data_IF_590533169402
#
_entry.id   IF_590533169402
#
_cell.length_a   1.000
_cell.length_b   1.000
_cell.length_c   1.000
_cell.angle_alpha   90.00
_cell.angle_beta   90.00
_cell.angle_gamma   90.00
#
_symmetry.space_group_name_H-M   'P 1'
#
loop_
_entity.id
_entity.type
_entity.pdbx_description
1 polymer ?
#
# COMPACT_ATOMS: atom_id res chain seq x y z
N UNK A 1 -29.67 -17.49 -88.05
CA UNK A 1 -29.15 -18.74 -88.10
C UNK A 1 -29.14 -18.70 -86.71
N UNK A 2 -29.72 -19.62 -85.76
CA UNK A 2 -29.11 -20.83 -84.62
C UNK A 2 -27.94 -21.23 -85.13
N UNK A 3 -26.67 -21.18 -84.44
CA UNK A 3 -26.27 -22.13 -83.14
C UNK A 3 -25.36 -22.06 -82.65
N UNK A 4 -24.53 -21.84 -81.63
CA UNK A 4 -24.47 -22.89 -80.38
C UNK A 4 -23.67 -22.00 -78.90
N UNK A 5 -24.66 -22.99 -78.27
CA UNK A 5 -24.01 -22.14 -76.87
C UNK A 5 -22.77 -22.64 -76.38
N UNK A 6 -22.81 -22.14 -75.11
CA UNK A 6 -21.96 -22.36 -73.79
C UNK A 6 -20.78 -22.80 -73.48
N UNK A 7 -19.57 -22.07 -72.96
CA UNK A 7 -18.41 -22.38 -71.64
C UNK A 7 -18.36 -21.19 -71.12
N UNK A 8 -18.94 -20.23 -69.97
CA UNK A 8 -18.62 -20.30 -69.06
C UNK A 8 -17.48 -20.48 -68.28
N UNK A 9 -17.16 -19.48 -67.89
CA UNK A 9 -16.11 -19.11 -66.14
C UNK A 9 -14.73 -18.89 -66.44
N UNK A 10 -14.13 -18.37 -66.22
CA UNK A 10 -12.38 -18.59 -65.22
C UNK A 10 -11.85 -17.88 -66.33
N UNK A 11 -11.06 -16.18 -66.27
CA UNK A 11 -9.87 -15.48 -66.30
C UNK A 11 -10.25 -14.06 -65.75
N UNK A 12 -10.62 -14.03 -64.67
CA UNK A 12 -10.99 -11.89 -64.05
C UNK A 12 -10.48 -12.26 -62.43
N UNK A 13 -9.01 -12.84 -62.22
CA UNK A 13 -8.88 -13.14 -60.83
C UNK A 13 -7.57 -12.83 -60.83
N UNK A 14 -6.73 -12.30 -61.49
CA UNK A 14 -4.98 -12.04 -61.08
C UNK A 14 -4.77 -10.48 -60.68
N UNK A 15 -5.08 -9.59 -61.18
CA UNK A 15 -4.81 -8.02 -60.82
C UNK A 15 -5.21 -7.49 -59.70
N UNK A 16 -6.15 -7.87 -59.00
CA UNK A 16 -6.60 -7.49 -57.38
C UNK A 16 -6.38 -8.13 -56.44
N UNK A 17 -4.91 -9.22 -55.82
CA UNK A 17 -4.38 -9.90 -55.08
C UNK A 17 -3.45 -9.06 -54.91
N UNK A 18 -2.97 -7.69 -54.84
CA UNK A 18 -1.54 -7.29 -54.72
C UNK A 18 -1.30 -5.86 -54.41
N UNK A 19 -3.06 -5.51 -53.68
CA UNK A 19 -2.99 -4.19 -53.18
C UNK A 19 -3.69 -4.51 -51.93
N UNK A 20 -3.97 -5.57 -51.44
CA UNK A 20 -4.76 -5.17 -50.13
C UNK A 20 -3.62 -6.81 -49.10
N UNK A 21 -2.10 -6.62 -49.98
CA UNK A 21 -0.77 -7.11 -49.03
C UNK A 21 0.25 -6.19 -48.60
N UNK A 22 -0.62 -4.87 -48.40
CA UNK A 22 0.36 -3.89 -48.17
C UNK A 22 -0.16 -2.91 -46.51
N UNK A 23 -0.88 -3.49 -45.70
CA UNK A 23 -0.79 -3.19 -44.36
C UNK A 23 0.28 -3.87 -43.89
N UNK A 24 1.26 -2.37 -44.07
CA UNK A 24 2.96 -2.61 -43.49
C UNK A 24 2.81 -3.43 -42.31
N UNK A 25 3.05 -4.60 -41.95
CA UNK A 25 3.12 -5.64 -41.22
C UNK A 25 4.89 -4.83 -40.58
N UNK A 26 3.88 -3.36 -39.46
CA UNK A 26 5.10 -2.94 -38.68
C UNK A 26 5.99 -4.05 -37.97
N UNK A 27 7.34 -3.42 -38.10
CA UNK A 27 8.29 -4.29 -37.41
C UNK A 27 8.36 -4.56 -36.23
N UNK A 28 8.43 -5.04 -35.52
CA UNK A 28 8.95 -5.54 -34.16
C UNK A 28 9.70 -3.83 -33.37
N UNK A 29 10.67 -3.71 -34.52
CA UNK A 29 11.19 -2.06 -33.73
C UNK A 29 10.64 -1.26 -33.79
N UNK A 30 9.60 -0.74 -34.98
CA UNK A 30 8.63 0.50 -35.00
C UNK A 30 7.34 0.43 -33.83
N UNK A 31 6.94 -0.84 -34.00
CA UNK A 31 6.02 -1.06 -32.61
C UNK A 31 6.82 -0.80 -31.28
N UNK A 32 8.23 -0.95 -31.09
CA UNK A 32 8.46 -0.76 -29.89
C UNK A 32 9.04 1.22 -29.77
N UNK A 33 9.62 1.64 -31.09
CA UNK A 33 9.57 3.02 -30.97
C UNK A 33 8.17 3.77 -31.08
N UNK A 34 7.02 3.25 -31.03
CA UNK A 34 6.06 3.85 -31.27
C UNK A 34 5.73 3.70 -29.75
N UNK A 35 5.70 2.59 -29.01
CA UNK A 35 5.49 2.01 -27.85
C UNK A 35 6.35 3.30 -26.52
N UNK A 36 7.27 3.46 -27.30
CA UNK A 36 8.60 4.87 -26.25
C UNK A 36 8.01 5.82 -26.14
N UNK A 37 7.44 6.22 -27.32
CA UNK A 37 7.17 7.31 -27.97
C UNK A 37 5.80 7.50 -26.80
N UNK A 38 4.69 6.56 -26.94
CA UNK A 38 3.59 6.61 -25.97
C UNK A 38 3.90 6.96 -24.45
N UNK A 39 5.21 6.15 -24.28
CA UNK A 39 5.42 6.56 -22.55
C UNK A 39 5.99 8.22 -22.48
N UNK A 40 6.80 8.96 -23.76
CA UNK A 40 7.21 9.68 -23.29
C UNK A 40 6.36 11.10 -23.48
N UNK A 41 5.06 10.57 -24.21
CA UNK A 41 3.54 11.27 -24.23
C UNK A 41 2.39 10.65 -22.79
N UNK A 42 3.07 9.94 -22.08
CA UNK A 42 2.15 9.67 -20.73
C UNK A 42 1.09 8.64 -20.76
N UNK A 43 1.48 8.05 -22.48
CA UNK A 43 -0.05 7.24 -22.72
C UNK A 43 0.66 5.86 -22.45
N UNK A 44 0.57 5.15 -20.85
CA UNK A 44 0.96 3.98 -21.04
C UNK A 44 0.30 2.69 -21.21
N UNK A 45 -0.83 2.96 -21.48
CA UNK A 45 -1.42 1.88 -22.01
C UNK A 45 -1.49 1.62 -23.38
N UNK A 46 -1.49 2.89 -24.38
CA UNK A 46 -1.06 2.87 -25.70
C UNK A 46 0.51 2.06 -26.07
N UNK A 47 1.55 2.26 -24.95
CA UNK A 47 2.70 2.24 -25.02
C UNK A 47 2.24 0.75 -24.79
N UNK A 48 2.12 0.14 -23.86
CA UNK A 48 1.99 -1.46 -23.25
C UNK A 48 1.08 -2.33 -24.67
N UNK A 49 0.09 -1.69 -25.09
CA UNK A 49 -0.10 -2.52 -26.62
C UNK A 49 0.91 -2.47 -27.59
N UNK A 50 1.16 -1.53 -27.84
CA UNK A 50 2.27 -1.49 -29.03
C UNK A 50 3.74 -2.54 -28.65
N UNK A 51 4.08 -2.47 -27.24
CA UNK A 51 5.41 -3.00 -26.63
C UNK A 51 5.31 -5.10 -26.76
N UNK A 52 3.36 -4.75 -26.29
CA UNK A 52 2.79 -6.46 -26.74
C UNK A 52 2.78 -6.73 -27.91
N UNK A 53 2.42 -6.39 -29.03
CA UNK A 53 2.45 -6.33 -30.25
C UNK A 53 3.74 -6.55 -30.71
N UNK A 54 4.77 -5.45 -30.33
CA UNK A 54 6.15 -5.95 -30.46
C UNK A 54 6.90 -7.20 -29.98
N UNK A 55 6.66 -8.25 -28.90
CA UNK A 55 7.17 -8.91 -28.51
C UNK A 55 6.05 -10.41 -28.85
N UNK A 56 5.05 -9.89 -29.30
CA UNK A 56 3.89 -10.91 -30.21
C UNK A 56 4.96 -11.57 -31.58
N UNK A 57 5.54 -10.38 -31.89
CA UNK A 57 6.15 -10.47 -33.09
C UNK A 57 7.84 -11.43 -32.53
N UNK A 58 7.77 -10.54 -31.85
CA UNK A 58 9.75 -11.04 -31.68
C UNK A 58 9.61 -11.46 -30.04
N UNK A 59 9.40 -12.55 -29.71
CA UNK A 59 9.17 -13.26 -28.30
C UNK A 59 10.50 -12.84 -27.58
N UNK A 60 11.51 -12.98 -27.80
CA UNK A 60 13.24 -12.66 -27.67
C UNK A 60 13.57 -10.76 -27.65
N UNK A 61 13.00 -10.30 -27.57
CA UNK A 61 12.59 -8.82 -27.65
C UNK A 61 12.86 -8.13 -25.99
N UNK A 62 14.15 -8.19 -25.82
CA UNK A 62 14.93 -8.07 -24.46
C UNK A 62 14.12 -6.89 -24.39
N UNK A 63 14.66 -5.69 -24.84
CA UNK A 63 14.19 -4.16 -24.90
C UNK A 63 12.94 -3.80 -24.64
N UNK A 64 11.57 -4.96 -25.28
CA UNK A 64 10.76 -4.33 -25.10
C UNK A 64 9.83 -4.99 -23.81
N UNK A 65 10.09 -6.35 -23.51
CA UNK A 65 10.16 -6.42 -21.99
C UNK A 65 10.67 -5.82 -20.88
N UNK A 66 11.57 -4.76 -21.22
CA UNK A 66 12.28 -4.27 -20.31
C UNK A 66 11.64 -2.66 -20.19
N UNK A 67 10.99 -2.90 -21.15
CA UNK A 67 10.02 -1.41 -21.68
C UNK A 67 8.92 -1.23 -20.47
N UNK A 68 7.83 -2.61 -21.09
CA UNK A 68 7.02 -3.13 -20.34
C UNK A 68 6.87 -2.89 -18.87
N UNK A 69 8.11 -3.61 -17.89
CA UNK A 69 8.52 -3.89 -17.00
C UNK A 69 8.19 -2.00 -15.91
N UNK A 70 9.30 -1.68 -16.98
CA UNK A 70 9.32 -0.11 -16.43
C UNK A 70 8.09 0.36 -16.63
N UNK A 71 6.91 0.24 -17.27
CA UNK A 71 5.72 0.90 -17.44
C UNK A 71 4.89 -0.22 -16.18
N UNK A 72 4.69 -0.72 -16.00
CA UNK A 72 4.03 -1.74 -14.56
C UNK A 72 4.90 -1.35 -13.61
N UNK A 73 6.10 -1.19 -13.23
CA UNK A 73 7.09 -0.67 -11.90
C UNK A 73 6.08 1.01 -11.93
N UNK A 74 5.80 1.86 -12.98
CA UNK A 74 5.03 3.22 -12.43
C UNK A 74 4.09 3.16 -12.37
N UNK A 75 3.16 2.16 -13.01
CA UNK A 75 1.66 2.31 -12.75
C UNK A 75 1.52 1.36 -11.24
N UNK A 76 2.80 0.93 -10.89
CA UNK A 76 2.21 0.05 -9.23
C UNK A 76 1.72 -1.46 -9.44
N UNK A 77 1.94 -1.44 -10.34
CA UNK A 77 1.58 -3.61 -11.17
C UNK A 77 3.17 -4.40 -10.61
N UNK A 78 3.56 -4.64 -9.75
CA UNK A 78 4.73 -4.70 -9.20
C UNK A 78 4.85 -6.36 -9.95
N UNK A 79 3.69 -7.33 -9.65
CA UNK A 79 3.78 -8.79 -9.68
C UNK A 79 4.15 -8.66 -11.34
N UNK A 80 3.64 -8.10 -12.61
CA UNK A 80 3.96 -8.01 -14.10
C UNK A 80 5.32 -7.49 -14.61
N UNK A 81 5.72 -5.97 -13.58
CA UNK A 81 6.81 -5.61 -13.38
C UNK A 81 7.87 -6.48 -13.27
N UNK A 82 7.93 -7.55 -11.95
CA UNK A 82 9.02 -8.39 -11.95
C UNK A 82 9.04 -9.57 -12.82
N UNK A 83 7.98 -9.84 -13.72
CA UNK A 83 8.05 -10.79 -14.63
C UNK A 83 8.53 -10.57 -15.85
N UNK A 84 8.12 -9.37 -16.33
CA UNK A 84 8.82 -8.51 -17.11
C UNK A 84 10.56 -8.26 -17.64
N UNK A 85 10.72 -7.49 -16.60
CA UNK A 85 11.81 -7.22 -15.89
C UNK A 85 13.09 -8.94 -15.98
N UNK A 86 12.52 -9.71 -15.07
CA UNK A 86 13.17 -10.45 -15.28
C UNK A 86 13.43 -11.64 -16.63
N UNK A 87 11.86 -11.52 -17.57
CA UNK A 87 12.78 -12.07 -18.81
C UNK A 87 13.10 -11.45 -19.94
N UNK A 88 13.46 -10.08 -19.46
CA UNK A 88 14.30 -9.04 -19.84
C UNK A 88 15.81 -9.29 -19.79
N UNK A 89 15.70 -9.70 -18.78
CA UNK A 89 17.47 -10.07 -18.18
C UNK A 89 17.80 -11.31 -18.70
N UNK A 90 16.59 -12.75 -18.46
CA UNK A 90 17.22 -13.73 -19.25
C UNK A 90 17.47 -13.71 -20.17
N UNK A 91 17.14 -12.87 -21.60
CA UNK A 91 16.94 -12.74 -22.55
C UNK A 91 18.41 -12.24 -22.74
N UNK A 92 18.39 -10.92 -22.24
CA UNK A 92 20.11 -10.40 -22.35
C UNK A 92 20.24 -9.81 -20.60
N UNK A 93 21.22 -10.53 -20.46
CA UNK A 93 22.01 -10.36 -18.72
C UNK A 93 22.52 -8.56 -18.90
N UNK A 94 23.00 -8.32 -19.72
CA UNK A 94 23.50 -6.86 -19.98
C UNK A 94 23.16 -5.88 -19.65
N UNK A 95 21.26 -5.43 -19.41
CA UNK A 95 20.46 -4.49 -19.83
C UNK A 95 20.37 -4.04 -18.40
N UNK A 96 21.53 -3.10 -18.34
CA UNK A 96 21.56 -2.20 -17.03
C UNK A 96 20.55 -1.84 -16.35
N UNK A 97 19.96 -1.08 -17.21
CA UNK A 97 18.01 -0.01 -17.17
C UNK A 97 17.88 -1.43 -16.66
N UNK A 98 17.82 -2.38 -17.33
CA UNK A 98 16.36 -3.41 -16.65
C UNK A 98 16.80 -4.01 -15.07
N UNK A 99 17.92 -3.80 -15.11
CA UNK A 99 18.96 -4.30 -13.68
C UNK A 99 18.55 -2.98 -12.83
N UNK A 100 18.69 -1.95 -13.06
CA UNK A 100 17.99 -0.98 -12.19
C UNK A 100 17.15 -0.94 -11.91
N UNK A 101 15.80 -0.93 -12.63
CA UNK A 101 14.50 -0.96 -12.51
C UNK A 101 14.39 -2.06 -11.50
N UNK A 102 14.62 -3.45 -11.55
CA UNK A 102 14.35 -4.50 -10.88
C UNK A 102 15.30 -4.45 -9.05
N UNK A 103 15.97 -3.99 -9.15
CA UNK A 103 16.48 -2.83 -7.79
C UNK A 103 15.54 -2.26 -7.36
N UNK A 104 15.52 -1.35 -7.67
CA UNK A 104 13.98 -0.48 -7.72
C UNK A 104 12.62 -0.89 -7.68
N UNK A 105 12.45 -1.81 -8.04
CA UNK A 105 11.32 -3.13 -8.10
C UNK A 105 11.59 -3.35 -6.54
N UNK A 106 12.44 -4.32 -5.89
CA UNK A 106 12.80 -4.96 -4.92
C UNK A 106 12.60 -4.05 -3.63
N UNK A 107 13.20 -2.47 -3.87
CA UNK A 107 13.10 -1.42 -2.79
C UNK A 107 11.57 -1.29 -2.30
N UNK A 108 10.75 -1.12 -3.74
CA UNK A 108 9.53 -0.48 -3.51
C UNK A 108 8.77 -2.12 -2.81
N UNK A 109 9.04 -2.72 -2.93
CA UNK A 109 8.42 -4.17 -2.34
C UNK A 109 9.15 -4.36 -1.17
N UNK A 110 9.81 -3.74 -0.58
CA UNK A 110 10.47 -4.11 0.74
C UNK A 110 11.82 -5.92 0.44
N UNK A 111 12.07 -6.11 -0.76
CA UNK A 111 12.83 -6.99 -0.69
C UNK A 111 13.88 -6.68 -0.71
N UNK A 112 14.80 -6.48 0.20
CA UNK A 112 15.62 -4.82 0.64
C UNK A 112 17.26 -5.37 0.29
N UNK A 113 17.21 -7.16 1.02
CA UNK A 113 18.84 -7.94 0.66
C UNK A 113 18.74 -7.96 -1.01
N UNK A 114 18.07 -8.32 -1.11
CA UNK A 114 17.82 -8.56 -2.75
C UNK A 114 17.80 -6.89 -3.87
N UNK A 115 17.49 -5.62 -3.18
CA UNK A 115 17.48 -4.34 -3.96
C UNK A 115 19.27 -4.19 -3.60
N UNK A 116 19.94 -4.59 -2.63
CA UNK A 116 20.97 -4.14 -1.58
C UNK A 116 22.12 -5.00 -2.35
N UNK A 117 22.08 -6.50 -3.24
CA UNK A 117 22.77 -6.92 -4.26
C UNK A 117 22.82 -6.76 -5.32
N UNK A 118 21.65 -6.64 -5.96
CA UNK A 118 21.41 -5.85 -7.45
C UNK A 118 21.89 -4.66 -7.42
N UNK A 119 22.12 -3.24 -6.91
CA UNK A 119 22.18 -2.50 -6.74
C UNK A 119 24.35 -2.54 -6.15
N UNK A 120 24.75 -3.04 -5.73
CA UNK A 120 25.62 -3.64 -5.53
C UNK A 120 26.84 -3.91 -6.59
N UNK A 121 26.37 -5.47 -6.95
CA UNK A 121 26.53 -5.52 -8.79
C UNK A 121 26.63 -4.63 -9.90
N UNK A 122 25.53 -3.18 -9.44
CA UNK A 122 25.14 -2.26 -10.97
C UNK A 122 26.44 -1.29 -10.67
N UNK A 123 26.97 -1.00 -9.08
CA UNK A 123 27.77 -0.07 -8.88
C UNK A 123 29.06 -0.43 -9.51
N UNK A 124 29.74 -1.21 -8.89
CA UNK A 124 30.59 -2.17 -9.73
C UNK A 124 31.14 -2.25 -11.06
N UNK A 125 29.81 -2.55 -12.28
CA UNK A 125 29.75 -2.09 -13.41
C UNK A 125 29.53 -0.52 -13.87
N UNK A 126 28.89 0.44 -12.93
CA UNK A 126 28.75 1.65 -13.40
C UNK A 126 28.99 2.35 -12.31
N UNK A 127 30.59 2.61 -11.57
CA UNK A 127 30.83 3.31 -10.43
C UNK A 127 30.44 4.90 -10.37
N UNK A 128 30.01 5.39 -11.94
CA UNK A 128 30.01 7.02 -11.90
C UNK A 128 28.20 6.91 -11.78
N UNK A 129 27.25 5.98 -12.11
CA UNK A 129 25.78 6.13 -11.78
C UNK A 129 25.75 6.80 -10.62
N UNK A 130 25.10 7.81 -10.50
CA UNK A 130 24.38 8.68 -9.71
C UNK A 130 23.07 8.31 -8.81
N UNK A 131 22.37 7.76 -9.76
CA UNK A 131 20.72 7.10 -9.77
C UNK A 131 21.36 6.06 -8.80
N UNK A 132 22.39 5.01 -9.55
CA UNK A 132 22.54 3.82 -8.51
C UNK A 132 23.14 3.78 -7.34
N UNK A 133 23.62 4.86 -6.78
CA UNK A 133 24.46 5.15 -5.98
C UNK A 133 23.44 5.70 -4.87
N UNK A 134 22.15 6.65 -5.12
CA UNK A 134 20.92 7.04 -4.50
C UNK A 134 20.73 5.94 -4.10
N UNK A 135 20.46 5.27 -5.38
CA UNK A 135 19.13 4.03 -4.82
C UNK A 135 19.99 2.58 -4.32
N UNK A 136 21.23 2.48 -3.99
CA UNK A 136 21.51 1.64 -2.48
C UNK A 136 21.67 2.47 -1.46
N UNK A 137 21.96 3.69 -1.14
CA UNK A 137 21.62 4.82 -0.37
C UNK A 137 20.28 4.23 0.43
N UNK A 138 19.39 4.50 -0.39
CA UNK A 138 17.91 4.51 -0.17
C UNK A 138 17.47 2.78 0.50
N UNK A 139 18.09 1.70 -0.80
CA UNK A 139 17.65 0.41 -0.08
C UNK A 139 18.00 0.60 1.20
N UNK A 140 20.00 1.01 1.73
CA UNK A 140 20.13 0.62 2.85
C UNK A 140 19.02 1.35 4.22
N UNK A 141 18.84 2.54 3.76
CA UNK A 141 18.55 3.41 5.20
C UNK A 141 17.02 2.28 4.91
N UNK A 142 16.36 2.16 3.93
CA UNK A 142 14.82 1.37 4.41
C UNK A 142 15.15 0.27 4.32
N UNK A 143 16.53 -0.31 5.11
CA UNK A 143 16.43 -1.71 5.57
C UNK A 143 16.98 -1.24 7.40
N UNK A 144 17.29 -0.28 7.58
CA UNK A 144 17.00 0.37 9.04
C UNK A 144 19.48 0.31 8.98
N UNK A 145 19.66 -0.50 7.95
CA UNK A 145 21.41 -0.47 7.65
C UNK A 145 21.67 1.59 7.85
N UNK A 146 21.60 1.82 8.44
CA UNK A 146 21.91 3.33 8.79
C UNK A 146 23.53 3.54 8.53
N UNK A 147 24.51 2.80 9.18
CA UNK A 147 25.93 3.30 8.98
C UNK A 147 26.36 3.20 7.15
N UNK A 148 25.83 2.27 6.56
CA UNK A 148 25.83 2.11 5.06
C UNK A 148 24.79 3.08 4.10
N UNK A 149 23.61 3.39 4.65
CA UNK A 149 23.24 4.45 4.16
C UNK A 149 24.18 6.10 4.16
N UNK A 150 24.79 5.96 5.29
CA UNK A 150 25.38 7.40 5.54
C UNK A 150 26.47 7.47 4.73
N UNK A 151 27.35 6.40 4.21
CA UNK A 151 28.68 6.28 3.73
C UNK A 151 28.03 5.85 2.02
N UNK A 152 27.01 6.31 2.17
CA UNK A 152 26.75 5.40 0.58
C UNK A 152 26.05 7.40 0.07
N UNK A 153 25.20 7.71 1.16
CA UNK A 153 24.66 9.26 0.56
C UNK A 153 26.26 10.10 0.61
N UNK A 154 26.75 10.35 1.88
CA UNK A 154 27.71 10.68 1.98
C UNK A 154 28.38 11.22 0.14
N UNK A 155 29.09 9.57 -0.16
CA UNK A 155 30.09 9.56 -1.55
C UNK A 155 28.51 9.88 -2.69
N UNK A 156 27.70 9.87 -2.75
CA UNK A 156 26.88 10.20 -3.20
C UNK A 156 27.02 11.86 -3.61
N UNK A 157 27.13 12.63 -2.06
CA UNK A 157 27.05 13.74 -1.89
C UNK A 157 28.53 14.68 -2.32
N UNK A 158 29.57 13.90 -2.32
CA UNK A 158 31.26 13.72 -2.57
C UNK A 158 30.83 14.53 -4.52
N UNK A 159 30.38 13.62 -5.17
CA UNK A 159 29.96 13.55 -6.73
C UNK A 159 29.20 14.60 -7.23
N UNK A 160 28.04 14.72 -6.22
CA UNK A 160 27.32 15.90 -6.52
C UNK A 160 26.71 16.14 -5.39
N UNK A 161 27.07 17.23 -5.28
CA UNK A 161 26.70 18.36 -3.57
C UNK A 161 25.64 18.90 -3.61
N UNK A 162 24.75 18.84 -4.96
CA UNK A 162 23.59 19.94 -4.62
C UNK A 162 22.79 19.08 -5.16
N UNK A 163 22.22 18.11 -3.73
CA UNK A 163 21.48 16.96 -4.16
C UNK A 163 20.64 17.49 -2.33
N UNK A 164 19.48 18.35 -2.49
CA UNK A 164 18.76 18.45 -1.75
C UNK A 164 18.23 17.37 -1.01
N UNK A 165 17.02 16.25 -2.37
CA UNK A 165 16.88 15.27 -1.36
C UNK A 165 17.58 13.95 -0.75
N UNK A 166 19.11 14.17 -1.15
CA UNK A 166 19.99 13.40 -0.78
C UNK A 166 20.72 13.90 0.32
N UNK A 167 20.81 15.27 0.98
CA UNK A 167 21.12 15.70 1.78
C UNK A 167 19.91 15.42 3.01
N UNK A 168 19.09 15.69 2.64
CA UNK A 168 17.54 15.12 3.19
C UNK A 168 17.78 13.88 3.85
N UNK A 169 17.75 12.65 3.09
CA UNK A 169 17.77 11.81 3.76
C UNK A 169 18.98 10.80 4.71
N UNK A 170 20.34 11.93 4.10
CA UNK A 170 21.10 11.23 4.85
C UNK A 170 20.56 12.02 6.15
N UNK A 171 20.17 13.41 6.34
CA UNK A 171 19.57 14.24 7.65
C UNK A 171 18.88 12.96 8.21
N UNK A 172 18.56 12.38 7.68
CA UNK A 172 17.02 11.43 8.76
C UNK A 172 17.69 9.91 8.76
N UNK A 173 18.92 9.64 8.51
CA UNK A 173 19.70 8.65 8.57
C UNK A 173 20.51 8.80 10.13
N UNK A 174 21.05 10.47 10.02
CA UNK A 174 21.48 10.89 11.44
C UNK A 174 20.57 11.02 12.70
N UNK A 175 19.83 11.38 11.90
CA UNK A 175 18.79 11.07 13.71
C UNK A 175 18.45 9.99 14.11
N UNK A 176 18.36 8.95 12.89
CA UNK A 176 17.88 7.44 13.22
C UNK A 176 19.24 6.95 14.41
N UNK A 177 20.39 7.19 14.00
CA UNK A 177 21.29 6.99 14.69
C UNK A 177 21.67 7.91 15.72
N UNK A 178 20.92 8.91 16.17
CA UNK A 178 20.66 9.91 17.52
C UNK A 178 21.58 11.05 17.26
N UNK A 179 22.50 11.29 16.00
CA UNK A 179 23.44 12.36 15.59
C UNK A 179 22.36 13.56 15.27
N UNK A 180 21.88 14.09 16.49
CA UNK A 180 21.14 15.59 15.56
C UNK A 180 22.20 16.41 15.25
N UNK A 181 23.27 17.05 15.73
CA UNK A 181 24.22 17.81 15.26
C UNK A 181 23.99 17.15 13.38
N UNK A 182 24.73 16.73 13.47
CA UNK A 182 24.69 15.98 11.86
C UNK A 182 23.94 16.27 11.11
N UNK A 183 22.37 15.79 11.55
CA UNK A 183 21.16 15.70 11.13
C UNK A 183 20.85 17.18 10.82
N UNK A 184 20.80 18.20 11.77
CA UNK A 184 20.76 19.85 11.86
C UNK A 184 21.57 20.31 10.86
N UNK A 185 22.70 20.05 10.45
CA UNK A 185 23.62 20.20 9.42
C UNK A 185 22.78 19.72 8.17
N UNK A 186 22.72 18.54 7.55
CA UNK A 186 22.36 18.71 6.50
C UNK A 186 20.74 18.83 6.26
N UNK A 187 20.12 18.97 7.41
CA UNK A 187 18.74 19.49 6.77
C UNK A 187 18.86 20.86 6.32
N UNK A 188 19.81 21.65 7.46
CA UNK A 188 19.92 23.19 7.20
C UNK A 188 20.58 23.30 5.59
N UNK A 189 21.37 22.36 4.72
CA UNK A 189 22.20 22.12 3.69
C UNK A 189 21.27 22.23 2.56
N UNK A 190 20.41 21.16 2.96
CA UNK A 190 19.60 20.44 2.37
C UNK A 190 18.85 22.13 1.66
N UNK A 191 18.22 22.92 2.36
CA UNK A 191 16.87 23.76 3.16
C UNK A 191 17.68 24.64 2.19
N UNK A 192 18.86 25.34 2.40
CA UNK A 192 19.91 26.44 1.60
C UNK A 192 20.05 26.17 -0.07
N UNK A 193 19.54 24.57 -0.19
CA UNK A 193 19.91 24.28 -1.55
C UNK A 193 18.72 24.59 -2.17
N UNK A 194 17.38 24.19 -1.48
CA UNK A 194 16.08 23.36 -2.15
C UNK A 194 15.35 24.25 -0.72
N UNK A 195 14.73 25.39 -0.44
CA UNK A 195 14.08 25.93 0.60
C UNK A 195 12.56 25.01 0.60
N UNK A 196 12.25 24.27 -0.41
CA UNK A 196 10.77 24.01 -0.68
C UNK A 196 10.89 22.35 -0.43
N UNK A 197 11.35 22.10 0.73
CA UNK A 197 11.23 20.61 1.07
C UNK A 197 10.65 20.62 2.32
N UNK A 198 9.10 19.78 2.31
CA UNK A 198 8.64 19.84 3.41
C UNK A 198 9.18 18.83 4.80
N UNK A 199 9.76 17.80 4.01
CA UNK A 199 10.27 16.52 5.05
C UNK A 199 11.48 17.26 5.84
N UNK A 200 12.40 17.91 4.95
CA UNK A 200 13.19 19.22 5.60
C UNK A 200 13.20 19.86 6.55
N UNK A 201 12.19 20.79 6.14
CA UNK A 201 11.37 21.67 6.87
C UNK A 201 10.33 20.97 8.62
N UNK A 202 10.01 19.87 8.43
CA UNK A 202 9.31 19.56 9.37
C UNK A 202 9.96 18.78 10.89
N UNK A 203 11.18 17.77 9.75
CA UNK A 203 12.11 17.03 10.64
C UNK A 203 13.22 18.33 11.57
N UNK A 204 13.28 19.39 10.67
CA UNK A 204 14.31 20.12 11.22
C UNK A 204 13.62 21.47 12.43
N UNK A 205 12.16 21.37 12.05
CA UNK A 205 11.64 22.06 12.84
C UNK A 205 10.98 20.84 14.35
N UNK A 206 11.27 19.68 14.07
CA UNK A 206 11.24 18.47 15.08
C UNK A 206 12.07 18.73 16.12
N UNK A 207 13.20 18.52 15.69
CA UNK A 207 14.85 18.36 16.14
C UNK A 207 14.64 19.91 17.00
N UNK A 208 14.37 21.36 16.40
CA UNK A 208 14.44 22.28 17.60
C UNK A 208 13.08 22.53 18.58
N UNK A 209 11.84 21.54 18.11
CA UNK A 209 10.91 22.01 19.18
C UNK A 209 11.06 20.88 20.20
N UNK A 210 12.04 20.07 19.95
CA UNK A 210 12.68 19.13 21.09
C UNK A 210 13.79 19.65 21.66
N UNK A 211 14.50 20.31 20.91
CA UNK A 211 15.64 21.26 22.08
C UNK A 211 14.98 22.10 22.66
N UNK A 212 14.09 22.94 22.66
CA UNK A 212 13.38 23.93 23.23
C UNK A 212 13.57 25.42 22.60
N UNK A 213 13.90 24.98 21.40
CA UNK A 213 14.02 26.07 20.19
C UNK A 213 12.82 26.32 19.77
N UNK A 214 12.00 26.94 20.28
CA UNK A 214 10.43 27.11 19.94
C UNK A 214 10.21 27.97 18.69
N UNK A 215 11.27 29.16 18.70
CA UNK A 215 11.40 30.26 17.60
C UNK A 215 11.78 30.18 15.94
N UNK A 216 12.96 28.65 16.11
CA UNK A 216 13.58 28.16 15.44
C UNK A 216 12.32 27.25 14.64
N UNK A 217 11.69 26.39 15.28
CA UNK A 217 10.88 25.12 14.77
C UNK A 217 9.52 25.96 14.46
N UNK A 218 9.18 26.73 15.04
CA UNK A 218 7.55 27.72 14.11
C UNK A 218 7.31 27.79 12.81
N UNK A 219 8.29 28.51 12.50
CA UNK A 219 8.26 28.56 11.05
C UNK A 219 8.98 27.43 10.02
N UNK A 220 9.54 26.78 9.96
CA UNK A 220 10.07 25.51 9.73
C UNK A 220 8.53 24.54 9.46
N UNK A 221 7.90 24.51 10.55
CA UNK A 221 6.73 23.55 11.02
C UNK A 221 5.56 23.83 10.16
N UNK A 222 5.27 25.41 10.06
CA UNK A 222 4.57 26.27 9.05
C UNK A 222 4.41 26.09 7.69
N UNK A 223 5.95 26.30 7.47
CA UNK A 223 6.32 25.70 6.25
C UNK A 223 5.83 24.27 5.72
N UNK A 224 6.36 23.76 6.48
CA UNK A 224 6.08 22.31 6.15
C UNK A 224 5.36 21.70 6.22
N UNK A 225 3.72 22.40 6.75
CA UNK A 225 2.32 22.24 6.86
C UNK A 225 1.57 23.04 5.52
N UNK A 226 2.48 23.99 5.06
CA UNK A 226 1.72 25.18 3.54
C UNK A 226 2.34 24.34 2.92
N UNK A 227 3.52 23.37 2.24
CA UNK A 227 3.70 23.08 1.12
C UNK A 227 2.92 21.59 1.18
N UNK A 228 2.71 20.64 2.31
CA UNK A 228 2.42 19.71 2.57
C UNK A 228 1.36 19.20 4.04
N UNK A 229 -0.03 19.93 3.41
CA UNK A 229 -1.18 19.88 4.50
C UNK A 229 -1.53 18.73 4.70
N UNK A 230 -1.51 17.51 3.94
CA UNK A 230 -1.40 16.43 4.91
C UNK A 230 -0.04 15.63 5.75
N UNK A 231 1.16 16.38 5.81
CA UNK A 231 2.14 15.92 6.64
C UNK A 231 1.44 16.50 8.18
N UNK A 232 0.51 15.37 8.74
CA UNK A 232 0.17 15.56 10.13
C UNK A 232 1.18 15.31 11.41
N UNK A 233 1.98 14.80 11.09
CA UNK A 233 3.09 14.44 11.99
C UNK A 233 4.02 15.81 12.45
N UNK A 234 4.15 16.87 11.48
CA UNK A 234 4.59 18.35 11.43
C UNK A 234 3.40 19.02 11.98
N UNK A 235 2.23 19.40 11.89
CA UNK A 235 1.20 19.56 12.33
C UNK A 235 0.86 19.32 13.42
N UNK A 236 0.99 18.10 13.92
CA UNK A 236 0.96 17.80 15.35
C UNK A 236 2.47 18.46 16.66
N UNK A 237 3.40 18.49 15.98
CA UNK A 237 4.42 19.22 16.23
C UNK A 237 4.52 20.67 16.71
N UNK A 238 3.70 21.12 15.34
CA UNK A 238 3.45 22.89 15.53
C UNK A 238 2.17 23.41 16.85
N UNK A 239 1.59 22.54 16.64
CA UNK A 239 0.11 22.13 18.07
C UNK A 239 1.67 22.55 19.51
N UNK A 240 1.84 21.05 19.46
CA UNK A 240 3.12 21.22 20.75
C UNK A 240 4.02 22.52 21.13
N UNK A 241 4.63 23.04 19.95
CA UNK A 241 5.02 24.32 19.77
C UNK A 241 3.83 25.84 20.24
N UNK A 242 2.87 25.62 19.88
CA UNK A 242 2.24 26.44 20.04
C UNK A 242 1.57 26.42 20.93
N UNK A 243 1.05 24.96 22.47
CA UNK A 243 1.10 25.33 23.15
C UNK A 243 2.24 25.55 24.04
N UNK A 244 3.19 25.37 24.09
CA UNK A 244 4.63 26.11 24.79
C UNK A 244 4.55 27.47 24.73
N UNK A 245 3.91 27.81 23.29
CA UNK A 245 4.60 29.07 23.49
C UNK A 245 2.56 29.84 24.16
N UNK A 246 1.66 29.28 24.62
CA UNK A 246 0.53 29.82 25.17
C UNK A 246 -0.75 29.80 23.85
N UNK A 247 -0.52 29.66 22.90
CA UNK A 247 -1.19 30.32 21.86
C UNK A 247 -2.25 28.98 21.82
N UNK A 248 -3.13 28.91 22.79
CA UNK A 248 -3.58 27.61 22.94
C UNK A 248 -5.28 27.19 22.08
N UNK A 249 -5.46 28.89 21.23
CA UNK A 249 -6.13 28.68 20.51
C UNK A 249 -6.05 28.01 19.07
N UNK A 250 -4.52 28.41 18.58
CA UNK A 250 -4.57 28.07 17.41
C UNK A 250 -3.51 26.95 17.55
N UNK A 251 -3.08 25.87 18.66
CA UNK A 251 -2.81 24.83 19.61
C UNK A 251 -3.90 23.77 19.01
N UNK A 252 -5.17 24.59 19.58
CA UNK A 252 -6.48 23.43 19.49
C UNK A 252 -6.66 23.40 18.11
N UNK A 253 -7.02 24.23 17.40
CA UNK A 253 -6.82 23.96 15.45
C UNK A 253 -6.43 23.22 15.30
N UNK A 254 -4.60 23.20 15.31
CA UNK A 254 -4.01 22.76 14.88
C UNK A 254 -4.18 20.56 15.45
N UNK A 255 -4.08 20.40 16.63
CA UNK A 255 -5.00 19.28 16.61
C UNK A 255 -6.21 18.67 16.62
N UNK A 256 -6.86 19.36 16.44
CA UNK A 256 -8.66 19.79 15.64
C UNK A 256 -8.05 18.95 14.48
N UNK A 257 -7.30 19.21 13.43
CA UNK A 257 -6.84 19.02 11.99
C UNK A 257 -6.24 17.46 12.19
N UNK A 258 -5.19 17.15 12.85
CA UNK A 258 -4.46 16.06 13.21
C UNK A 258 -5.81 14.81 13.43
N UNK A 259 -6.65 15.13 14.44
CA UNK A 259 -7.56 14.19 14.71
C UNK A 259 -8.43 13.80 13.45
N UNK A 260 -8.93 14.84 12.74
CA UNK A 260 -9.69 14.80 11.37
C UNK A 260 -8.77 14.30 10.46
N UNK A 261 -7.42 14.06 10.80
CA UNK A 261 -6.43 13.23 9.37
C UNK A 261 -6.71 11.55 9.87
N UNK A 262 -6.26 11.92 11.36
CA UNK A 262 -5.65 10.67 11.70
C UNK A 262 -7.01 10.28 13.21
N UNK A 263 -7.80 9.50 13.48
CA UNK A 263 -9.04 9.48 14.07
C UNK A 263 -8.53 8.86 15.54
N UNK A 264 -7.52 8.15 15.53
CA UNK A 264 -6.86 7.27 16.56
C UNK A 264 -5.52 7.90 17.38
N UNK A 265 -4.84 9.31 17.18
CA UNK A 265 -4.14 10.05 16.95
C UNK A 265 -4.54 10.41 18.82
N UNK A 266 -3.82 9.42 20.00
CA UNK A 266 -3.90 9.33 21.29
C UNK A 266 -3.79 11.03 22.04
N UNK A 267 -2.02 11.56 21.58
CA UNK A 267 -1.52 11.98 21.99
C UNK A 267 -2.19 13.66 21.32
N UNK A 268 -2.49 13.68 20.09
CA UNK A 268 -3.53 15.06 19.90
C UNK A 268 -5.01 15.44 20.86
N UNK A 269 -5.68 14.31 21.18
CA UNK A 269 -6.86 14.26 21.67
C UNK A 269 -6.21 14.73 23.39
N UNK A 270 -4.93 14.11 23.90
CA UNK A 270 -5.00 14.78 25.23
C UNK A 270 -4.47 16.42 24.86
N UNK A 271 -3.30 16.53 24.07
CA UNK A 271 -2.96 17.79 23.99
C UNK A 271 -4.25 19.06 23.34
N UNK A 272 -5.40 18.38 22.73
CA UNK A 272 -6.63 19.55 22.98
C UNK A 272 -6.97 19.87 23.94
N UNK A 273 -7.52 18.62 25.23
CA UNK A 273 -8.41 18.75 25.89
C UNK A 273 -7.30 19.15 26.94
N UNK A 274 -6.06 19.49 26.91
CA UNK A 274 -5.45 20.60 27.77
C UNK A 274 -5.46 22.15 27.06
N UNK A 275 -5.13 21.85 25.81
CA UNK A 275 -5.54 23.30 25.08
C UNK A 275 -7.06 24.09 25.36
N UNK A 276 -8.15 23.08 25.18
CA UNK A 276 -9.35 23.42 25.78
C UNK A 276 -9.77 23.60 26.94
N UNK A 277 -9.05 23.10 28.14
CA UNK A 277 -9.23 23.57 29.43
C UNK A 277 -8.67 24.98 29.80
N UNK A 278 -7.10 25.26 29.20
CA UNK A 278 -6.52 26.75 28.93
C UNK A 278 -7.68 27.58 28.83
N UNK A 279 -8.35 27.73 27.47
CA UNK A 279 -9.57 28.71 26.84
C UNK A 279 -10.92 27.82 27.45
N UNK A 280 -10.40 27.45 29.06
CA UNK A 280 -11.85 27.70 29.65
C UNK A 280 -13.05 26.65 29.16
N UNK A 281 -13.12 26.37 28.24
CA UNK A 281 -13.64 25.54 27.21
C UNK A 281 -13.99 24.13 27.66
N UNK A 282 -14.45 23.60 29.40
CA UNK A 282 -14.62 23.11 29.86
C UNK A 282 -15.54 21.63 29.18
N UNK A 283 -16.90 21.32 28.37
CA UNK A 283 -17.24 20.07 27.58
C UNK A 283 -16.63 19.76 26.58
N UNK A 284 -15.57 21.05 25.67
CA UNK A 284 -15.09 20.48 24.80
C UNK A 284 -13.64 19.38 25.13
N UNK A 285 -13.47 20.22 26.30
CA UNK A 285 -12.24 19.61 26.88
C UNK A 285 -12.42 18.39 27.46
N UNK A 286 -13.55 17.86 28.21
CA UNK A 286 -14.15 16.88 28.65
C UNK A 286 -14.18 15.47 27.51
N UNK A 287 -14.87 15.90 26.32
CA UNK A 287 -14.85 15.12 25.19
C UNK A 287 -14.23 14.57 24.51
N UNK A 288 -13.12 15.84 24.72
CA UNK A 288 -11.32 15.19 24.26
C UNK A 288 -10.58 14.59 25.10
N UNK A 289 -10.55 14.49 26.44
CA UNK A 289 -10.27 13.69 27.47
C UNK A 289 -10.90 12.01 27.49
N UNK A 290 -12.00 12.14 27.08
CA UNK A 290 -13.08 10.94 27.39
C UNK A 290 -12.23 10.27 25.54
N UNK A 291 -12.40 10.70 24.89
CA UNK A 291 -11.37 10.30 23.85
C UNK A 291 -10.45 9.65 23.89
N UNK A 292 -9.31 10.45 24.45
CA UNK A 292 -7.92 10.02 25.18
C UNK A 292 -7.86 8.71 25.77
N UNK A 293 -8.86 9.04 26.80
CA UNK A 293 -9.05 7.53 27.61
C UNK A 293 -9.40 6.54 26.92
N UNK A 294 -10.43 6.37 26.37
CA UNK A 294 -10.98 5.68 25.17
C UNK A 294 -9.95 4.98 24.59
N UNK A 295 -9.17 5.67 23.54
CA UNK A 295 -8.11 4.95 22.94
C UNK A 295 -7.41 4.21 23.77
N UNK A 296 -7.08 5.07 24.93
CA UNK A 296 -5.81 4.23 25.79
C UNK A 296 -6.42 3.28 25.97
N UNK A 297 -7.66 2.73 26.46
CA UNK A 297 -7.92 1.27 27.26
C UNK A 297 -7.85 0.72 25.98
N UNK A 298 -8.44 0.78 24.57
CA UNK A 298 -8.53 0.01 23.49
C UNK A 298 -6.74 -0.12 23.08
N UNK A 299 -5.94 0.56 23.20
CA UNK A 299 -4.47 0.18 23.25
C UNK A 299 -3.85 -0.83 24.17
N UNK A 300 -4.12 -0.55 25.70
CA UNK A 300 -3.65 -1.77 26.20
C UNK A 300 -4.81 -3.31 26.42
N UNK A 301 -5.96 -2.66 26.04
CA UNK A 301 -6.36 -4.23 25.79
C UNK A 301 -5.68 -4.99 24.52
N UNK A 302 -5.70 -4.20 23.42
CA UNK A 302 -4.80 -4.94 22.16
C UNK A 302 -3.17 -5.44 22.90
N UNK A 303 -2.30 -4.62 23.47
CA UNK A 303 -1.14 -5.01 24.44
C UNK A 303 -1.27 -5.96 24.87
N UNK A 304 -2.29 -6.60 25.90
CA UNK A 304 -2.51 -7.17 27.28
C UNK A 304 -3.02 -8.52 25.62
N UNK A 305 -3.30 -8.75 24.72
CA UNK A 305 -3.92 -9.72 24.14
C UNK A 305 -2.22 -10.24 23.07
N UNK A 306 -1.67 -9.13 22.71
CA UNK A 306 -0.45 -9.11 21.95
C UNK A 306 0.60 -10.04 23.01
N UNK A 307 0.50 -9.84 24.07
CA UNK A 307 1.56 -10.44 24.96
C UNK A 307 1.30 -11.60 25.10
N UNK A 308 -0.10 -11.88 25.32
CA UNK A 308 -0.72 -13.36 25.25
C UNK A 308 -0.32 -14.19 24.49
N UNK A 309 -0.20 -13.75 23.16
CA UNK A 309 0.50 -14.68 21.53
C UNK A 309 2.07 -14.83 21.94
N UNK A 310 2.63 -14.09 23.12
CA UNK A 310 3.79 -14.04 23.01
C UNK A 310 3.90 -15.24 24.35
N UNK A 311 3.57 -15.33 25.12
CA UNK A 311 3.47 -16.28 26.07
C UNK A 311 3.35 -17.61 25.88
N UNK A 312 2.18 -17.98 25.06
CA UNK A 312 1.64 -19.03 24.47
C UNK A 312 2.07 -18.91 22.83
N UNK A 313 2.69 -19.02 22.10
CA UNK A 313 3.10 -18.95 20.11
C UNK A 313 2.75 -19.67 19.96
N UNK A 314 2.85 -21.12 19.92
CA UNK A 314 2.13 -22.27 19.78
C UNK A 314 0.46 -22.40 19.53
N UNK A 315 -0.33 -21.75 20.37
CA UNK A 315 -1.32 -21.83 21.10
C UNK A 315 -2.32 -20.50 19.55
N UNK A 316 -3.38 -21.45 18.99
CA UNK A 316 -3.90 -20.74 17.74
C UNK A 316 -5.12 -19.92 18.37
N UNK A 317 -5.27 -20.47 19.47
CA UNK A 317 -6.89 -19.98 20.27
C UNK A 317 -6.38 -18.26 20.32
N UNK A 318 -5.04 -18.17 21.05
CA UNK A 318 -4.89 -17.00 21.71
C UNK A 318 -4.50 -15.85 20.11
N UNK A 319 -4.05 -16.25 19.25
CA UNK A 319 -4.29 -15.83 17.63
C UNK A 319 -5.18 -15.36 17.52
N UNK A 320 -6.31 -15.94 17.07
CA UNK A 320 -7.75 -15.82 17.20
C UNK A 320 -8.55 -14.56 17.78
N UNK A 321 -8.63 -14.57 19.58
CA UNK A 321 -8.51 -13.89 20.19
C UNK A 321 -7.89 -12.58 20.29
N UNK A 322 -6.95 -12.47 19.86
CA UNK A 322 -6.25 -11.20 19.30
C UNK A 322 -6.88 -10.53 17.84
N UNK A 323 -7.37 -11.74 17.27
CA UNK A 323 -8.04 -11.05 15.88
C UNK A 323 -9.38 -10.57 16.07
N UNK A 324 -10.41 -11.03 17.48
CA UNK A 324 -10.81 -10.93 17.49
C UNK A 324 -11.17 -9.29 18.17
N UNK A 325 -10.22 -9.08 18.62
CA UNK A 325 -9.63 -7.58 19.35
C UNK A 325 -9.87 -6.50 18.38
N UNK A 326 -8.82 -7.36 17.37
CA UNK A 326 -8.50 -5.78 16.24
C UNK A 326 -9.54 -6.16 15.30
N UNK A 327 -10.76 -7.26 15.10
CA UNK A 327 -11.48 -6.39 14.67
C UNK A 327 -13.00 -5.82 15.01
N UNK A 328 -13.02 -5.93 16.62
CA UNK A 328 -13.99 -5.27 17.02
C UNK A 328 -13.28 -3.56 17.14
N UNK A 329 -12.02 -3.21 16.79
CA UNK A 329 -11.96 -1.41 17.08
C UNK A 329 -11.23 -1.68 15.54
N UNK A 330 -12.12 -2.17 14.76
CA UNK A 330 -11.65 -1.91 13.23
C UNK A 330 -10.12 -1.82 12.74
N UNK A 331 -9.21 -2.48 13.46
CA UNK A 331 -8.47 -2.76 12.66
C UNK A 331 -8.40 -4.14 11.97
N UNK A 332 -8.59 -3.93 10.41
CA UNK A 332 -8.99 -5.20 9.88
C UNK A 332 -7.99 -5.81 9.27
N UNK A 333 -7.06 -5.37 8.88
CA UNK A 333 -5.70 -6.01 8.00
C UNK A 333 -5.05 -6.68 9.44
N UNK A 334 -4.66 -6.17 10.03
CA UNK A 334 -4.50 -6.45 11.30
C UNK A 334 -5.43 -8.20 12.07
N UNK A 335 -6.30 -7.72 12.12
CA UNK A 335 -7.62 -8.94 12.06
C UNK A 335 -7.55 -9.95 11.57
N UNK A 336 -7.34 -10.18 10.19
CA UNK A 336 -7.15 -11.16 9.08
C UNK A 336 -5.62 -11.64 9.26
N UNK A 337 -4.61 -10.64 9.58
CA UNK A 337 -3.11 -11.42 9.67
C UNK A 337 -3.26 -12.36 10.73
N UNK A 338 -3.79 -11.61 12.53
CA UNK A 338 -4.21 -12.45 13.43
C UNK A 338 -4.79 -14.13 13.34
N UNK A 339 -5.61 -14.21 12.42
CA UNK A 339 -7.31 -15.20 11.84
C UNK A 339 -5.85 -16.38 11.32
N UNK A 340 -5.31 -15.85 10.28
CA UNK A 340 -4.30 -16.41 9.07
C UNK A 340 -3.17 -17.04 10.13
N UNK A 341 -2.55 -16.71 11.12
CA UNK A 341 -1.62 -17.03 11.35
C UNK A 341 -2.08 -17.99 12.69
N UNK A 342 -3.61 -17.55 13.28
CA UNK A 342 -3.90 -19.25 13.55
C UNK A 342 -4.32 -20.50 13.08
N UNK A 343 -4.52 -20.43 11.90
CA UNK A 343 -4.27 -21.13 10.68
C UNK A 343 -3.14 -21.58 10.58
N UNK A 344 -2.49 -21.23 10.62
CA UNK A 344 -0.92 -21.62 10.30
C UNK A 344 -0.03 -22.57 11.53
N UNK A 345 -0.93 -22.12 12.84
CA UNK A 345 -0.74 -22.69 13.88
C UNK A 345 -1.48 -24.07 13.49
N UNK A 346 -2.96 -24.12 13.37
CA UNK A 346 -3.29 -25.49 13.65
C UNK A 346 -4.75 -24.95 12.06
N UNK A 347 -4.14 -25.52 11.12
CA UNK A 347 -5.29 -26.10 10.10
C UNK A 347 -6.45 -26.01 10.06
N UNK A 348 -6.63 -26.48 11.14
CA UNK A 348 -8.55 -26.89 11.26
C UNK A 348 -9.08 -26.11 12.36
N UNK A 349 -8.65 -24.95 12.71
CA UNK A 349 -9.03 -23.95 13.33
C UNK A 349 -10.17 -23.05 13.15
N UNK A 350 -11.13 -23.64 13.10
CA UNK A 350 -12.82 -23.78 12.39
C UNK A 350 -13.42 -22.16 13.24
N UNK A 351 -12.63 -22.07 14.51
CA UNK A 351 -13.41 -20.83 14.70
C UNK A 351 -12.84 -19.27 13.84
N UNK A 352 -11.18 -19.73 13.63
CA UNK A 352 -10.26 -18.82 12.65
C UNK A 352 -10.87 -18.41 11.21
N UNK A 353 -11.48 -19.71 10.74
CA UNK A 353 -11.71 -19.68 9.36
C UNK A 353 -13.26 -19.31 9.40
N UNK A 354 -14.23 -19.35 10.77
CA UNK A 354 -15.15 -18.52 10.60
C UNK A 354 -15.02 -17.00 10.63
N UNK A 355 -13.88 -16.66 11.88
CA UNK A 355 -13.72 -15.30 12.03
C UNK A 355 -13.10 -14.75 10.79
N UNK A 356 -12.66 -15.14 9.38
CA UNK A 356 -12.19 -14.84 7.80
C UNK A 356 -13.50 -14.58 7.35
N UNK A 357 -14.03 -15.96 7.49
CA UNK A 357 -15.62 -15.44 6.54
C UNK A 357 -16.32 -14.50 6.64
N UNK A 358 -16.29 -13.90 8.17
CA UNK A 358 -16.91 -13.05 8.77
C UNK A 358 -16.48 -11.41 8.16
N UNK A 359 -15.13 -11.50 8.49
CA UNK A 359 -14.45 -10.56 8.10
C UNK A 359 -14.69 -10.02 6.61
N UNK A 360 -14.59 -11.27 5.60
CA UNK A 360 -14.74 -10.99 4.61
C UNK A 360 -16.25 -10.69 3.41
N UNK A 361 -17.06 -11.19 4.38
CA UNK A 361 -18.32 -11.25 3.94
C UNK A 361 -18.57 -8.83 4.42
N UNK A 362 -17.92 -9.08 6.09
CA UNK A 362 -18.32 -7.40 6.12
C UNK A 362 -17.69 -6.26 5.35
N UNK A 363 -16.12 -6.63 4.76
CA UNK A 363 -15.17 -5.68 3.79
C UNK A 363 -16.03 -5.78 2.23
N UNK A 364 -17.02 -6.72 1.99
CA UNK A 364 -17.27 -6.72 0.92
C UNK A 364 -15.93 -7.84 0.09
N UNK A 365 -15.17 -8.24 0.57
CA UNK A 365 -13.47 -9.01 -0.36
C UNK A 365 -13.45 -10.60 -0.40
N UNK A 366 -12.83 -10.75 -1.41
CA UNK A 366 -12.77 -12.28 -1.29
C UNK A 366 -14.37 -12.90 -1.00
N UNK A 367 -15.27 -12.63 -1.69
CA UNK A 367 -16.96 -13.38 -1.58
C UNK A 367 -16.57 -14.61 -1.44
N UNK A 368 -15.95 -15.23 -2.04
CA UNK A 368 -15.88 -16.74 -3.06
C UNK A 368 -14.94 -17.04 -1.78
N UNK A 369 -13.91 -16.81 -1.66
CA UNK A 369 -12.99 -17.14 -0.22
C UNK A 369 -13.70 -17.42 1.32
N UNK A 370 -14.77 -16.53 1.26
CA UNK A 370 -15.93 -16.32 2.40
C UNK A 370 -16.75 -17.45 2.72
N UNK A 371 -17.20 -18.07 1.41
CA UNK A 371 -17.80 -19.30 1.45
C UNK A 371 -17.03 -20.32 1.81
N UNK A 372 -16.23 -20.72 1.13
CA UNK A 372 -15.51 -21.90 1.10
C UNK A 372 -14.54 -21.79 2.37
N UNK A 373 -14.23 -20.54 3.49
CA UNK A 373 -13.80 -20.43 4.68
C UNK A 373 -15.07 -20.86 5.51
N UNK A 374 -16.38 -20.32 5.44
CA UNK A 374 -17.47 -20.90 6.22
C UNK A 374 -17.99 -22.46 5.75
N UNK A 375 -18.11 -22.77 4.84
CA UNK A 375 -18.56 -24.34 4.51
C UNK A 375 -17.23 -25.20 5.39
N UNK A 376 -15.96 -24.70 5.67
CA UNK A 376 -14.76 -24.98 6.19
C UNK A 376 -15.28 -25.45 7.42
N UNK A 377 -15.20 -24.24 8.05
CA UNK A 377 -15.48 -23.97 9.61
C UNK A 377 -16.53 -25.30 10.11
N UNK A 378 -18.13 -24.84 9.24
CA UNK A 378 -18.71 -25.65 9.39
C UNK A 378 -18.65 -27.17 9.69
N UNK A 379 -18.37 -27.22 8.45
CA UNK A 379 -17.76 -29.19 8.29
C UNK A 379 -17.08 -29.69 9.26
N UNK A 380 -16.32 -28.91 9.96
CA UNK A 380 -15.02 -29.05 10.90
C UNK A 380 -15.92 -29.18 12.39
N UNK A 381 -16.24 -28.01 12.47
CA UNK A 381 -17.13 -28.35 13.57
C UNK A 381 -18.65 -27.77 13.37
N UNK A 382 -19.82 -28.51 13.53
CA UNK A 382 -21.43 -27.92 12.61
C UNK A 382 -21.72 -27.16 14.29
N UNK A 383 -22.04 -26.43 13.79
CA UNK A 383 -22.68 -25.22 14.70
C UNK A 383 -23.53 -24.05 14.59
N UNK A 384 -24.33 -23.68 14.58
CA UNK A 384 -25.71 -22.87 14.09
C UNK A 384 -25.13 -21.53 13.40
N UNK A 385 -24.19 -20.84 14.51
CA UNK A 385 -23.40 -19.40 14.32
C UNK A 385 -22.68 -19.57 12.42
N UNK A 386 -22.00 -20.80 12.83
CA UNK A 386 -21.42 -20.88 11.28
C UNK A 386 -22.65 -21.17 9.91
N UNK A 387 -23.42 -21.96 10.25
CA UNK A 387 -24.69 -21.58 9.42
C UNK A 387 -25.19 -20.44 9.15
N UNK A 388 -25.06 -19.37 10.39
CA UNK A 388 -25.78 -18.21 9.76
C UNK A 388 -24.47 -17.69 8.88
N UNK A 389 -23.12 -17.28 9.17
CA UNK A 389 -21.80 -17.00 8.31
C UNK A 389 -22.24 -17.09 6.73
N UNK A 390 -22.40 -18.83 6.80
CA UNK A 390 -22.46 -19.26 5.25
C UNK A 390 -23.78 -18.75 4.50
N UNK A 391 -24.78 -18.60 5.28
CA UNK A 391 -26.00 -17.94 4.63
C UNK A 391 -25.78 -16.79 4.19
N UNK A 392 -25.05 -15.71 5.24
CA UNK A 392 -24.52 -14.13 5.29
C UNK A 392 -23.04 -14.42 3.42
N UNK A 393 -22.75 -15.58 3.66
CA UNK A 393 -21.31 -15.52 2.41
C UNK A 393 -22.30 -15.52 1.11
N UNK A 394 -23.32 -16.93 1.35
CA UNK A 394 -23.99 -16.85 0.32
C UNK A 394 -24.95 -16.13 -0.38
N UNK A 395 -25.89 -15.39 0.21
CA UNK A 395 -26.29 -13.86 0.03
C UNK A 395 -25.39 -13.06 -0.75
N UNK A 396 -24.19 -12.47 -0.08
CA UNK A 396 -23.29 -11.73 -0.69
C UNK A 396 -22.77 -12.12 -1.97
N UNK A 397 -22.91 -13.36 -2.50
CA UNK A 397 -22.51 -14.20 -3.84
C UNK A 397 -23.36 -14.26 -4.55
N UNK A 398 -24.61 -13.64 -4.17
CA UNK A 398 -26.20 -13.85 -5.22
C UNK A 398 -26.55 -15.08 -4.72
N UNK A 399 -26.38 -16.20 -4.28
CA UNK A 399 -26.58 -17.60 -3.79
C UNK A 399 -27.82 -17.89 -2.70
N UNK A 400 -29.08 -17.09 -3.14
CA UNK A 400 -29.75 -16.36 -2.57
C UNK A 400 -30.60 -18.17 -1.72
N UNK A 401 -31.30 -19.12 -2.92
CA UNK A 401 -31.49 -20.84 -2.14
C UNK A 401 -30.61 -21.32 -1.27
N UNK A 402 -28.98 -21.05 -1.66
CA UNK A 402 -28.37 -21.73 -0.18
C UNK A 402 -28.51 -20.81 0.54
N UNK A 403 -28.44 -19.88 0.69
CA UNK A 403 -28.75 -18.91 1.82
C UNK A 403 -29.53 -18.89 2.69
N UNK A 404 -30.72 -19.32 2.20
CA UNK A 404 -31.81 -19.80 2.87
C UNK A 404 -31.95 -20.60 3.49
N UNK A 405 -30.97 -22.03 2.79
CA UNK A 405 -31.12 -23.22 3.00
C UNK A 405 -30.23 -23.46 4.63
N UNK A 406 -29.07 -22.50 4.21
CA UNK A 406 -28.33 -22.42 5.66
C UNK A 406 -28.94 -22.12 6.65
N UNK A 407 -29.45 -20.56 6.88
CA UNK A 407 -30.76 -19.89 7.71
C UNK A 407 -31.56 -20.43 8.73
N UNK A 408 -32.29 -21.30 7.46
CA UNK A 408 -33.39 -21.80 8.30
C UNK A 408 -32.72 -23.46 8.72
N UNK A 409 -31.95 -24.33 8.73
CA UNK A 409 -31.04 -25.71 9.23
C UNK A 409 -30.20 -24.31 10.83
N UNK A 410 -29.92 -22.94 10.53
CA UNK A 410 -29.45 -22.49 11.77
C UNK A 410 -30.76 -22.21 12.69
N UNK A 411 -31.82 -21.79 12.16
CA UNK A 411 -33.16 -21.76 13.54
C UNK A 411 -33.77 -23.01 13.63
N UNK A 412 -33.69 -24.14 13.07
CA UNK A 412 -34.03 -25.17 13.16
C UNK A 412 -32.90 -26.02 14.66
N UNK A 413 -32.13 -25.50 14.32
CA UNK A 413 -30.54 -26.31 15.66
C UNK A 413 -31.09 -24.86 16.75
N UNK A 414 -31.72 -23.91 16.75
CA UNK A 414 -32.17 -22.72 17.68
C UNK A 414 -33.10 -21.74 17.41
N UNK A 415 -34.53 -22.19 17.72
CA UNK A 415 -35.59 -21.49 17.19
C UNK A 415 -35.73 -20.09 17.41
N UNK A 416 -35.43 -20.01 18.84
CA UNK A 416 -35.41 -18.72 19.47
C UNK A 416 -34.24 -18.03 19.21
N UNK A 417 -33.49 -18.01 18.47
CA UNK A 417 -32.09 -17.20 18.32
C UNK A 417 -32.67 -15.97 17.40
N UNK A 418 -32.71 -14.71 18.02
CA UNK A 418 -33.36 -13.47 16.98
C UNK A 418 -32.33 -13.01 16.03
N UNK A 419 -30.90 -13.28 16.30
CA UNK A 419 -29.76 -12.92 15.19
C UNK A 419 -30.33 -14.38 13.52
N UNK A 420 -30.94 -14.90 13.70
CA UNK A 420 -30.47 -16.09 12.73
C UNK A 420 -32.71 -15.30 12.34
N UNK A 421 -33.26 -14.53 13.14
CA UNK A 421 -34.49 -14.34 12.08
C UNK A 421 -34.42 -13.13 11.80
N UNK A 422 -33.30 -12.29 11.90
CA UNK A 422 -33.28 -11.49 11.54
C UNK A 422 -32.50 -11.23 10.63
N UNK A 423 -31.37 -12.38 10.48
CA UNK A 423 -30.69 -12.63 9.06
C UNK A 423 -31.65 -13.36 8.35
N UNK A 424 -33.13 -14.39 8.08
CA UNK A 424 -33.52 -14.57 7.44
C UNK A 424 -34.13 -13.33 6.90
N UNK A 425 -34.94 -12.33 7.95
CA UNK A 425 -35.39 -11.12 7.25
C UNK A 425 -34.78 -10.30 6.50
N UNK A 426 -33.47 -10.30 6.67
CA UNK A 426 -32.14 -9.79 5.21
C UNK A 426 -32.50 -10.42 3.75
N UNK A 427 -32.31 -11.47 4.36
CA UNK A 427 -32.07 -12.38 2.79
C UNK A 427 -33.55 -12.18 1.83
N UNK A 428 -34.57 -11.82 2.76
CA UNK A 428 -35.87 -11.95 2.34
C UNK A 428 -35.96 -10.56 1.57
N UNK A 429 -35.69 -9.32 2.57
CA UNK A 429 -35.36 -8.10 1.78
C UNK A 429 -34.56 -7.39 0.71
N UNK A 430 -33.84 -8.56 0.42
CA UNK A 430 -32.89 -8.41 -0.56
C UNK A 430 -34.03 -8.57 -2.24
N UNK A 431 -35.16 -9.69 -1.92
CA UNK A 431 -35.56 -10.03 -3.14
C UNK A 431 -36.86 -8.31 -3.47
N UNK A 432 -37.12 -7.05 -2.92
CA UNK A 432 -37.78 -6.10 -2.90
C UNK A 432 -37.50 -5.27 -4.07
N UNK A 433 -35.55 -5.35 -3.74
CA UNK A 433 -35.07 -3.86 -4.52
C UNK A 433 -34.56 -4.52 -5.88
N UNK A 434 -34.50 -5.93 -6.25
CA UNK A 434 -34.19 -6.15 -7.54
C UNK A 434 -34.99 -6.42 -8.39
N UNK A 435 -37.01 -6.54 -7.84
CA UNK A 435 -37.85 -6.46 -8.83
C UNK A 435 -38.01 -5.03 -9.53
#
# INVERSE_FOLDING_TARGET
MFQKGLSSIVFFCVVFVNTAWNAAAQAPQELYADGMQAVRQGRYQQALQNLQRAVALQPAYAKAHAAMGTIYLQLGDFPESEKALTLALNINPNLIQAEANLAALYTRTKRLDDAIRVYQNLIRRQPESLQVRLGIASAYQQAERFPEAIEAYLESLKRSPNLAAAMTNLASCYEAVEDDAQAVRYYKAALAVEPNLPMANGNLGAIYQEQGELDKALPLLETAIRQNPQFTAARYRLGLVLTKKREFQRAAAEYQRVIAQKRDHVGAYYNLAQALFRLKKREEGKRAMEAYHRLNEIAQEIDTRERATLMEPSNPIQQYRLGLVYAKYGKMTEAISAFQAALELDANAHYALNGLARLYILQKIQLQDAVTYAEKAFRLSPAPQYLQTLALAHLQTGQREKALKAIYTAIEMEPKNEAFQQTLAQIRESDEKTK
#
